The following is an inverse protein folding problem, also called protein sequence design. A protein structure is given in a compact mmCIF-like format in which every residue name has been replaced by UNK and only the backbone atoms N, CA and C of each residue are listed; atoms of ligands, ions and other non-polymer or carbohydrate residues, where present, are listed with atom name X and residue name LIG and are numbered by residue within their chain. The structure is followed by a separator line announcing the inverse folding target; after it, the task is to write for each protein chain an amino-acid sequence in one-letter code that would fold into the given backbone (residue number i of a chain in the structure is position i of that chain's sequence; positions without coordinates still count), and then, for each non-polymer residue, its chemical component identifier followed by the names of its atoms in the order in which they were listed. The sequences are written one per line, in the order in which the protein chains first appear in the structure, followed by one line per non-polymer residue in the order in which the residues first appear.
data_IF_674052692036
#
_entry.id   IF_674052692036
#
_cell.length_a   1.000
_cell.length_b   1.000
_cell.length_c   1.000
_cell.angle_alpha   90.00
_cell.angle_beta   90.00
_cell.angle_gamma   90.00
#
_symmetry.space_group_name_H-M   'P 1'
#
loop_
_entity.id
_entity.type
_entity.pdbx_description
1 polymer ?
#
# COMPACT_ATOMS: atom_id res chain seq x y z
N UNK A 1 -14.24 10.00 26.69
CA UNK A 1 -14.36 8.94 25.96
C UNK A 1 -13.32 8.32 24.98
N UNK A 2 -13.49 7.99 24.48
CA UNK A 2 -12.14 7.09 23.38
C UNK A 2 -12.43 7.85 22.14
N UNK A 3 -11.14 8.23 22.15
CA UNK A 3 -10.96 9.20 21.03
C UNK A 3 -11.33 9.25 19.67
N UNK A 4 -12.29 10.00 19.20
CA UNK A 4 -12.99 9.40 17.83
C UNK A 4 -11.95 9.20 16.39
N UNK A 5 -12.30 8.22 15.90
CA UNK A 5 -11.79 7.97 14.73
C UNK A 5 -11.25 8.92 13.70
N UNK A 6 -10.57 9.97 13.61
CA UNK A 6 -9.97 11.08 12.85
C UNK A 6 -9.69 10.43 11.36
N UNK A 7 -10.49 9.61 11.29
CA UNK A 7 -9.81 8.83 9.26
C UNK A 7 -11.89 8.29 9.13
N UNK A 8 -12.68 8.60 9.53
CA UNK A 8 -14.26 8.28 9.79
C UNK A 8 -14.40 8.92 8.59
N UNK A 9 -15.03 8.11 7.64
CA UNK A 9 -15.99 8.75 6.20
C UNK A 9 -14.64 9.37 4.88
N UNK A 10 -13.60 8.98 5.07
CA UNK A 10 -12.29 9.23 3.97
C UNK A 10 -12.56 8.44 3.48
N UNK A 11 -11.18 9.12 2.07
CA UNK A 11 -11.61 7.94 0.89
C UNK A 11 -10.29 7.61 0.92
N UNK A 12 -9.50 6.14 0.56
CA UNK A 12 -8.38 5.79 0.09
C UNK A 12 -8.25 4.98 -0.96
N UNK A 13 -7.69 5.83 -1.80
CA UNK A 13 -6.45 4.93 -3.07
C UNK A 13 -6.04 3.63 -2.54
N UNK A 14 -5.66 2.54 -2.94
CA UNK A 14 -4.56 1.99 -2.87
C UNK A 14 -3.77 1.40 -4.56
N UNK A 15 -2.82 2.26 -4.10
CA UNK A 15 -1.94 2.65 -5.61
C UNK A 15 -1.31 1.50 -5.10
N UNK A 16 -0.32 0.84 -6.45
CA UNK A 16 0.33 0.02 -6.39
C UNK A 16 0.01 -0.99 -7.49
N UNK A 17 1.59 -2.37 -7.90
CA UNK A 17 1.83 -3.13 -8.99
C UNK A 17 0.30 -3.87 -9.29
N UNK A 18 -0.17 -4.37 -10.15
CA UNK A 18 -1.17 -5.18 -10.20
C UNK A 18 -0.48 -6.51 -11.32
N UNK A 19 0.52 -6.14 -12.04
CA UNK A 19 1.19 -6.45 -12.94
C UNK A 19 2.97 -6.87 -12.55
N UNK A 20 3.47 -7.88 -13.04
CA UNK A 20 5.08 -8.45 -12.92
C UNK A 20 4.19 -8.93 -11.36
N UNK A 21 3.39 -9.44 -11.20
CA UNK A 21 3.17 -10.61 -9.83
C UNK A 21 3.25 -12.33 -10.36
N UNK A 22 3.30 -12.83 -9.00
CA UNK A 22 3.41 -14.28 -9.45
C UNK A 22 2.27 -14.83 -10.29
N UNK A 23 1.27 -14.28 -9.44
CA UNK A 23 -0.23 -14.69 -9.41
C UNK A 23 -0.88 -13.35 -9.41
N UNK A 24 -1.65 -13.39 -10.38
CA UNK A 24 -2.73 -11.85 -10.60
C UNK A 24 -3.62 -12.48 -9.50
N UNK A 25 -4.16 -13.52 -9.76
CA UNK A 25 -5.70 -14.34 -8.67
C UNK A 25 -5.02 -14.56 -7.08
N UNK A 26 -3.88 -14.65 -7.41
CA UNK A 26 -3.49 -14.49 -5.96
C UNK A 26 -3.57 -13.47 -5.46
N UNK A 27 -2.65 -12.24 -6.29
CA UNK A 27 -3.09 -10.61 -5.64
C UNK A 27 -4.28 -9.87 -5.27
N UNK A 28 -5.22 -10.84 -6.30
CA UNK A 28 -6.34 -9.87 -6.24
C UNK A 28 -6.89 -10.67 -4.79
N UNK A 29 -6.75 -11.31 -4.17
CA UNK A 29 -7.65 -12.69 -3.25
C UNK A 29 -6.72 -12.21 -1.64
N UNK A 30 -5.77 -12.17 -2.00
CA UNK A 30 -4.51 -12.52 -0.87
C UNK A 30 -3.24 -11.51 -0.87
N UNK A 31 -3.55 -10.56 -2.25
CA UNK A 31 -2.33 -9.49 -1.81
C UNK A 31 -2.58 -8.77 -0.77
N UNK A 32 -1.79 -7.91 -0.85
CA UNK A 32 -1.89 -6.46 0.65
C UNK A 32 -3.21 -5.60 0.22
N UNK A 33 -3.89 -5.63 -0.88
CA UNK A 33 -4.62 -4.92 -1.10
C UNK A 33 -6.21 -5.49 0.03
N UNK A 34 -5.87 -6.98 -0.42
CA UNK A 34 -7.36 -7.96 -0.03
C UNK A 34 -7.04 -8.06 1.56
N UNK A 35 -5.92 -7.79 2.04
CA UNK A 35 -5.72 -7.38 3.85
C UNK A 35 -6.27 -6.97 3.99
N UNK A 36 -5.89 -5.13 3.68
CA UNK A 36 -5.60 -4.24 4.11
C UNK A 36 -6.91 -3.69 3.97
N UNK A 37 -7.99 -4.11 2.89
CA UNK A 37 -9.49 -3.65 2.69
C UNK A 37 -10.38 -3.70 4.04
N UNK A 38 -10.50 -4.86 4.92
CA UNK A 38 -11.24 -4.96 5.88
C UNK A 38 -11.05 -4.45 7.16
N UNK A 39 -9.55 -3.60 7.14
CA UNK A 39 -8.81 -2.96 7.70
C UNK A 39 -9.44 -2.14 7.98
N UNK A 40 -9.23 -1.39 6.76
CA UNK A 40 -9.54 0.32 6.42
C UNK A 40 -11.52 0.11 6.70
N UNK A 41 -11.99 -0.58 5.99
CA UNK A 41 -13.94 -0.50 6.44
C UNK A 41 -14.09 -0.62 7.87
N UNK A 42 -13.05 -1.19 8.54
CA UNK A 42 -13.46 -1.17 9.96
C UNK A 42 -13.41 0.14 10.75
N UNK A 43 -12.31 1.01 9.65
CA UNK A 43 -12.33 2.58 10.51
C UNK A 43 -13.38 3.11 9.42
N UNK A 44 -13.82 2.90 8.79
CA UNK A 44 -15.31 3.36 8.17
C UNK A 44 -15.02 4.12 6.71
N UNK A 45 -13.37 3.84 6.11
CA UNK A 45 -12.90 4.49 5.04
C UNK A 45 -13.67 3.86 3.65
N UNK A 46 -14.07 4.53 2.94
CA UNK A 46 -14.28 4.30 1.66
C UNK A 46 -12.92 3.77 0.79
N UNK A 47 -12.98 2.66 0.50
CA UNK A 47 -11.55 1.97 -0.32
C UNK A 47 -11.68 2.21 -1.46
N UNK A 48 -11.02 2.69 -2.37
CA UNK A 48 -11.01 2.63 -3.76
C UNK A 48 -9.79 1.59 -4.21
N UNK A 49 -10.23 0.74 -5.14
CA UNK A 49 -9.63 -0.43 -5.14
C UNK A 49 -9.11 -0.36 -6.77
N UNK A 50 -8.13 -0.44 -7.60
CA UNK A 50 -7.99 -1.04 -9.12
C UNK A 50 -8.37 -2.39 -9.76
N UNK A 51 -9.08 -3.36 -8.74
CA UNK A 51 -9.53 -4.58 -8.77
C UNK A 51 -10.56 -4.69 -9.00
N UNK A 52 -11.09 -3.92 -7.79
CA UNK A 52 -12.96 -3.44 -8.11
C UNK A 52 -12.81 -2.22 -8.40
N UNK A 53 -13.02 -1.65 -9.33
CA UNK A 53 -13.20 -0.09 -10.36
C UNK A 53 -14.56 0.10 -9.81
N UNK A 54 -15.15 1.19 -9.59
CA UNK A 54 -16.53 1.47 -9.89
C UNK A 54 -17.15 1.78 -10.71
N UNK A 55 -18.76 0.97 -10.81
CA UNK A 55 -19.16 1.66 -12.20
C UNK A 55 -19.59 2.31 -12.36
N UNK A 56 -19.14 2.87 -13.36
CA UNK A 56 -19.83 4.65 -14.17
C UNK A 56 -21.06 5.24 -14.97
N UNK A 57 -21.58 5.45 -14.63
CA UNK A 57 -23.14 5.47 -14.71
C UNK A 57 -22.88 5.87 -16.00
N UNK A 58 -24.01 5.41 -16.82
CA UNK A 58 -23.94 5.60 -18.22
C UNK A 58 -22.96 5.01 -19.15
N UNK A 59 -21.85 4.24 -19.01
CA UNK A 59 -20.91 3.62 -19.63
C UNK A 59 -20.88 2.11 -19.26
N UNK A 60 -21.25 1.28 -20.03
CA UNK A 60 -21.03 -0.17 -19.37
C UNK A 60 -19.66 -0.43 -19.72
N UNK A 61 -18.82 -1.11 -18.88
CA UNK A 61 -17.40 -1.69 -19.03
C UNK A 61 -16.21 -0.61 -18.80
N UNK A 62 -16.70 0.73 -18.61
CA UNK A 62 -15.79 1.79 -18.69
C UNK A 62 -14.31 1.26 -17.76
N UNK A 63 -13.44 1.41 -18.32
CA UNK A 63 -12.19 1.07 -17.74
C UNK A 63 -12.07 -0.30 -16.81
N UNK A 64 -12.60 -1.12 -17.44
CA UNK A 64 -12.95 -2.30 -16.67
C UNK A 64 -11.52 -3.59 -17.00
N UNK A 65 -11.00 -3.85 -16.03
CA UNK A 65 -9.72 -4.75 -16.26
C UNK A 65 -10.08 -5.83 -17.13
N UNK A 66 -9.58 -6.03 -18.31
CA UNK A 66 -9.59 -7.60 -19.19
C UNK A 66 -11.05 -7.04 -20.16
N UNK A 67 -11.03 -5.99 -20.30
CA UNK A 67 -11.89 -5.74 -21.55
C UNK A 67 -11.19 -5.13 -22.82
N UNK A 68 -9.88 -4.55 -22.29
CA UNK A 68 -8.91 -3.70 -23.08
C UNK A 68 -8.69 -4.71 -24.79
N UNK A 69 -8.85 -3.95 -25.78
CA UNK A 69 -8.13 -4.61 -27.05
C UNK A 69 -7.03 -5.23 -27.08
N UNK A 70 -6.77 -6.78 -27.92
CA UNK A 70 -6.24 -7.54 -27.88
C UNK A 70 -4.25 -7.16 -27.57
N UNK A 71 -3.94 -7.46 -26.41
CA UNK A 71 -2.33 -7.00 -25.72
C UNK A 71 -1.39 -7.74 -27.03
N UNK A 72 -1.55 -8.96 -27.19
CA UNK A 72 -0.79 -9.54 -28.22
C UNK A 72 -0.74 -8.60 -29.63
N UNK A 73 -2.23 -8.01 -30.04
CA UNK A 73 -2.13 -7.28 -31.59
C UNK A 73 -1.29 -6.23 -31.48
N UNK A 74 -1.57 -5.48 -30.02
CA UNK A 74 -0.87 -4.45 -29.87
C UNK A 74 0.42 -4.47 -30.05
N UNK A 75 1.34 -5.85 -28.93
CA UNK A 75 2.75 -5.33 -29.16
C UNK A 75 2.80 -6.29 -29.99
N UNK A 76 2.60 -6.40 -30.96
CA UNK A 76 2.53 -7.38 -32.64
C UNK A 76 2.72 -6.25 -33.94
N UNK A 77 1.37 -5.27 -33.55
CA UNK A 77 1.28 -4.33 -34.58
C UNK A 77 1.83 -2.59 -34.50
N UNK A 78 1.95 -2.15 -32.94
CA UNK A 78 2.09 -0.69 -32.43
C UNK A 78 3.43 0.01 -33.17
N UNK A 79 4.47 -0.88 -33.86
CA UNK A 79 5.36 0.02 -34.13
C UNK A 79 5.00 0.02 -35.90
N UNK A 80 4.20 -0.95 -36.42
CA UNK A 80 4.00 -0.87 -37.87
C UNK A 80 3.00 -0.43 -38.30
N UNK A 81 2.02 -0.23 -37.75
CA UNK A 81 0.68 -0.17 -37.66
C UNK A 81 -0.19 1.12 -37.18
N UNK A 82 -0.63 2.50 -37.90
CA UNK A 82 -0.80 3.51 -36.99
C UNK A 82 -2.32 3.63 -36.53
N UNK A 83 -3.06 2.69 -36.96
CA UNK A 83 -4.44 2.48 -36.88
C UNK A 83 -4.43 2.05 -35.05
N UNK A 84 -4.00 0.88 -35.04
CA UNK A 84 -3.65 -0.21 -34.16
C UNK A 84 -3.10 0.99 -32.95
N UNK A 85 -1.94 1.69 -32.87
CA UNK A 85 -1.94 3.59 -32.50
C UNK A 85 -3.01 4.01 -31.58
N UNK A 86 -3.74 4.06 -33.05
CA UNK A 86 -4.84 5.87 -32.51
C UNK A 86 -5.94 4.51 -31.46
N UNK A 87 -6.26 3.44 -31.57
CA UNK A 87 -7.15 2.48 -31.32
C UNK A 87 -6.56 2.49 -29.70
N UNK A 88 -5.52 2.02 -29.87
CA UNK A 88 -4.78 2.04 -27.93
C UNK A 88 -4.95 3.27 -27.50
N UNK A 89 -4.43 4.43 -28.35
CA UNK A 89 -4.40 5.93 -27.20
C UNK A 89 -6.05 5.62 -26.72
N UNK A 90 -6.77 5.76 -27.47
CA UNK A 90 -8.47 5.94 -27.20
C UNK A 90 -8.60 4.68 -25.95
N UNK A 91 -8.40 3.33 -26.36
CA UNK A 91 -9.18 2.54 -25.60
C UNK A 91 -8.45 2.43 -23.95
N UNK A 92 -7.14 2.43 -24.40
CA UNK A 92 -6.54 2.18 -23.08
C UNK A 92 -6.98 3.60 -21.96
N UNK A 93 -7.04 5.08 -22.59
CA UNK A 93 -7.25 6.07 -22.06
C UNK A 93 -8.41 5.63 -21.10
N UNK A 94 -9.04 4.93 -20.98
CA UNK A 94 -10.00 5.08 -19.84
C UNK A 94 -9.88 3.92 -18.60
N UNK A 95 -8.88 3.04 -18.81
CA UNK A 95 -8.35 2.69 -17.49
C UNK A 95 -7.25 3.69 -16.76
N UNK A 96 -6.56 4.34 -17.38
CA UNK A 96 -5.39 5.18 -16.97
C UNK A 96 -6.50 6.26 -16.39
N UNK A 97 -7.53 7.06 -17.13
CA UNK A 97 -8.50 7.88 -16.25
C UNK A 97 -8.60 7.49 -15.38
N UNK A 98 -9.91 6.44 -15.24
CA UNK A 98 -10.59 5.84 -14.35
C UNK A 98 -9.29 5.98 -13.04
N UNK A 99 -8.39 5.35 -12.97
CA UNK A 99 -7.50 5.17 -11.84
C UNK A 99 -6.73 6.90 -11.02
N UNK A 100 -6.63 7.07 -11.91
CA UNK A 100 -6.41 9.15 -11.83
C UNK A 100 -8.08 9.39 -11.28
N UNK A 101 -9.02 9.23 -11.85
CA UNK A 101 -10.21 9.89 -11.37
C UNK A 101 -10.44 9.11 -9.58
N UNK A 102 -9.69 8.08 -9.63
CA UNK A 102 -9.98 7.33 -8.27
C UNK A 102 -8.45 8.08 -7.04
N UNK A 103 -7.74 8.08 -7.74
CA UNK A 103 -6.77 9.57 -7.35
C UNK A 103 -7.35 10.54 -6.70
N UNK A 104 -7.90 11.16 -7.92
CA UNK A 104 -8.57 12.81 -8.17
C UNK A 104 -9.76 12.32 -6.55
N UNK A 105 -10.56 11.29 -6.24
CA UNK A 105 -11.66 11.11 -5.37
C UNK A 105 -10.93 10.54 -3.96
N UNK A 106 -10.20 10.24 -3.60
CA UNK A 106 -9.35 10.02 -2.33
C UNK A 106 -9.43 11.37 -1.91
N UNK A 107 -9.01 10.91 -0.33
CA UNK A 107 -8.38 11.81 0.36
C UNK A 107 -7.04 11.79 0.81
N UNK A 108 -6.48 10.70 0.87
CA UNK A 108 -5.08 10.37 1.30
C UNK A 108 -5.09 8.82 0.54
N UNK A 109 -3.51 8.54 -0.39
CA UNK A 109 -2.95 7.44 -0.78
C UNK A 109 -2.02 6.02 -0.21
N UNK A 110 -2.47 4.91 -0.35
CA UNK A 110 -1.58 4.32 0.09
C UNK A 110 -1.11 3.56 -0.97
N UNK A 111 0.49 3.52 -1.30
CA UNK A 111 1.18 3.53 -2.54
C UNK A 111 1.82 2.21 -1.77
N UNK A 112 1.95 0.94 -2.51
CA UNK A 112 2.83 -0.43 -2.42
C UNK A 112 3.74 0.15 -3.63
N UNK A 113 5.23 0.07 -3.06
CA UNK A 113 6.05 0.55 -4.29
C UNK A 113 7.34 -0.43 -4.00
N UNK A 114 7.36 -1.52 -4.00
CA UNK A 114 8.36 -3.03 -4.46
C UNK A 114 9.57 -2.38 -5.33
N UNK A 115 10.65 -2.19 -4.85
CA UNK A 115 12.13 -1.90 -6.07
C UNK A 115 12.16 -2.82 -6.47
N UNK A 116 11.86 -3.72 -7.20
CA UNK A 116 12.09 -4.79 -8.19
C UNK A 116 10.62 -4.64 -8.67
N UNK A 117 9.38 -4.29 -8.87
CA UNK A 117 8.37 -4.42 -9.91
C UNK A 117 8.33 -2.99 -10.38
N UNK A 118 8.64 -2.62 -12.07
CA UNK A 118 8.35 -1.40 -12.15
C UNK A 118 7.04 -0.88 -12.64
N UNK A 119 6.56 -0.31 -12.15
CA UNK A 119 5.33 0.47 -11.81
C UNK A 119 4.77 1.58 -12.24
N UNK A 120 5.22 2.07 -13.20
CA UNK A 120 4.60 3.30 -13.78
C UNK A 120 3.32 4.27 -13.56
N UNK A 121 2.04 3.55 -13.49
CA UNK A 121 1.19 3.68 -13.13
C UNK A 121 1.04 4.25 -11.68
N UNK A 122 1.74 3.53 -10.76
CA UNK A 122 2.12 3.95 -9.38
C UNK A 122 2.64 5.33 -9.19
N UNK A 123 3.46 5.43 -10.14
CA UNK A 123 4.56 6.86 -9.68
C UNK A 123 3.72 7.78 -9.89
N UNK A 124 3.03 7.80 -11.33
CA UNK A 124 2.28 8.75 -11.90
C UNK A 124 1.17 9.27 -11.01
N UNK A 125 0.58 8.15 -9.72
CA UNK A 125 -0.99 8.25 -8.93
C UNK A 125 -0.30 8.94 -8.11
N UNK A 126 1.10 8.32 -7.16
CA UNK A 126 1.77 9.09 -6.10
C UNK A 126 1.99 10.84 -7.01
N UNK A 127 2.65 10.94 -7.98
CA UNK A 127 2.53 12.19 -8.14
C UNK A 127 1.42 13.43 -8.68
N UNK A 128 0.51 12.84 -9.25
CA UNK A 128 -0.79 13.53 -9.25
C UNK A 128 -1.40 13.96 -7.71
N UNK A 129 -1.52 12.77 -6.78
CA UNK A 129 -2.07 12.92 -4.99
C UNK A 129 -1.63 13.80 -4.60
N UNK A 130 -0.04 14.41 -5.04
CA UNK A 130 1.21 15.38 -4.22
C UNK A 130 1.01 16.29 -4.84
N UNK A 131 0.39 16.42 -5.93
CA UNK A 131 0.58 18.15 -6.52
C UNK A 131 -0.73 18.19 -6.63
N UNK A 132 -2.08 17.75 -5.77
CA UNK A 132 -3.38 18.10 -5.21
C UNK A 132 -2.93 17.71 -3.57
N UNK A 133 -1.61 17.98 -3.10
CA UNK A 133 -1.54 18.17 -1.59
C UNK A 133 -2.15 16.73 -0.89
N UNK A 134 -2.23 15.74 -0.90
CA UNK A 134 -3.01 15.01 -0.74
C UNK A 134 -1.74 14.00 -0.12
N UNK A 135 -1.78 13.84 1.51
CA UNK A 135 -0.66 12.81 2.26
C UNK A 135 -0.78 11.11 1.07
N UNK A 136 0.44 10.61 1.14
CA UNK A 136 0.67 9.87 0.42
C UNK A 136 1.39 8.82 1.62
N UNK A 137 0.76 7.60 1.99
CA UNK A 137 1.46 6.37 3.00
C UNK A 137 2.25 5.22 2.12
N UNK A 138 3.70 5.45 1.58
CA UNK A 138 4.42 4.51 0.69
C UNK A 138 4.84 3.64 1.67
N UNK A 139 4.53 2.20 0.83
CA UNK A 139 5.13 1.01 1.48
C UNK A 139 6.43 0.41 0.54
N UNK A 140 7.41 0.76 0.94
CA UNK A 140 8.59 -0.10 -0.18
C UNK A 140 9.30 -1.19 0.64
N UNK A 141 8.94 -2.65 0.22
CA UNK A 141 9.48 -3.93 1.41
C UNK A 141 10.41 -3.92 0.98
N UNK A 142 11.54 -5.31 1.36
CA UNK A 142 12.80 -5.17 1.34
C UNK A 142 12.72 -6.15 -0.06
N UNK A 143 13.45 -6.00 -0.85
CA UNK A 143 14.01 -7.34 -2.12
C UNK A 143 14.70 -8.18 -1.66
N UNK A 144 15.06 -9.25 -1.40
CA UNK A 144 16.42 -10.05 -1.68
C UNK A 144 16.01 -11.12 -2.22
N UNK A 145 17.18 -11.43 -2.84
CA UNK A 145 17.13 -12.93 -3.22
C UNK A 145 16.85 -14.13 -3.11
N UNK A 146 16.99 -14.50 -1.58
CA UNK A 146 16.64 -15.65 -1.14
C UNK A 146 15.34 -15.44 -0.58
N UNK A 147 14.36 -14.51 -0.95
CA UNK A 147 13.09 -14.71 -0.82
C UNK A 147 12.40 -15.37 -2.45
N UNK A 148 13.32 -15.74 -3.17
CA UNK A 148 12.91 -16.40 -4.39
C UNK A 148 14.11 -17.38 -4.59
N UNK A 149 13.15 -18.93 -4.43
CA UNK A 149 13.86 -20.05 -4.86
C UNK A 149 14.22 -20.03 -6.20
N UNK A 150 14.54 -19.36 -7.56
CA UNK A 150 14.87 -19.95 -8.64
C UNK A 150 16.20 -18.78 -8.63
N UNK A 151 15.49 -17.65 -7.83
CA UNK A 151 17.17 -17.15 -7.57
C UNK A 151 18.14 -17.35 -6.27
N UNK A 152 17.85 -17.56 -5.53
CA UNK A 152 18.38 -17.92 -4.55
C UNK A 152 19.77 -19.22 -4.95
N UNK A 153 18.87 -20.09 -5.77
CA UNK A 153 20.00 -21.03 -6.35
C UNK A 153 20.84 -20.45 -6.96
N UNK A 154 20.89 -19.87 -7.52
CA UNK A 154 21.71 -19.37 -8.47
C UNK A 154 23.49 -19.09 -8.04
N UNK A 155 24.15 -19.12 -8.92
CA UNK A 155 25.93 -18.87 -8.57
C UNK A 155 25.58 -17.35 -8.51
N UNK A 156 27.10 -17.08 -7.49
CA UNK A 156 27.54 -15.58 -7.73
C UNK A 156 27.72 -14.94 -8.41
N UNK A 157 28.09 -15.53 -9.67
CA UNK A 157 28.66 -15.27 -11.33
C UNK A 157 27.08 -15.16 -12.07
N UNK A 158 26.00 -15.59 -11.00
CA UNK A 158 24.84 -15.20 -11.86
C UNK A 158 24.12 -14.17 -11.32
N UNK A 159 23.71 -14.23 -9.84
CA UNK A 159 23.82 -13.12 -9.31
C UNK A 159 24.27 -12.15 -9.37
N UNK A 160 25.28 -11.63 -10.14
CA UNK A 160 26.22 -10.89 -10.28
C UNK A 160 25.73 -10.14 -11.77
N UNK A 161 25.47 -11.07 -12.47
CA UNK A 161 24.97 -10.93 -14.09
C UNK A 161 23.69 -10.39 -13.66
N UNK A 162 22.76 -10.55 -13.20
CA UNK A 162 21.39 -10.17 -13.06
C UNK A 162 21.70 -9.04 -12.38
N UNK A 163 22.56 -8.25 -11.48
CA UNK A 163 22.76 -7.07 -10.96
C UNK A 163 22.49 -6.49 -11.98
N UNK A 164 24.00 -6.69 -13.05
CA UNK A 164 24.24 -6.09 -14.32
C UNK A 164 23.42 -5.65 -15.12
N UNK A 165 22.19 -6.37 -15.21
CA UNK A 165 21.19 -6.32 -15.89
C UNK A 165 19.84 -5.47 -14.76
N UNK A 166 20.36 -4.80 -14.16
CA UNK A 166 18.87 -4.09 -13.56
C UNK A 166 18.36 -4.73 -12.40
N UNK A 167 18.58 -5.69 -12.07
CA UNK A 167 17.85 -6.66 -10.95
C UNK A 167 18.61 -6.70 -9.63
N UNK A 168 18.53 -5.34 -9.01
CA UNK A 168 19.13 -5.55 -7.71
C UNK A 168 17.96 -5.64 -6.38
N UNK A 169 19.19 -6.35 -5.26
CA UNK A 169 18.38 -6.52 -3.47
C UNK A 169 18.19 -5.33 -3.37
N UNK A 170 17.19 -4.96 -2.78
CA UNK A 170 17.27 -3.82 -1.60
C UNK A 170 16.25 -4.05 -0.31
N UNK A 171 17.55 -5.22 0.57
CA UNK A 171 17.31 -5.91 1.57
C UNK A 171 16.69 -5.02 2.96
N UNK A 172 16.93 -3.51 2.58
CA UNK A 172 16.65 -2.24 3.26
C UNK A 172 15.10 -1.99 3.36
N UNK A 173 14.78 -2.35 2.41
CA UNK A 173 13.27 -2.06 1.46
C UNK A 173 13.27 -0.35 1.54
N UNK A 174 14.44 0.11 0.89
CA UNK A 174 14.74 2.28 0.85
C UNK A 174 14.24 2.26 -0.31
N UNK A 175 13.53 3.05 -0.13
CA UNK A 175 12.34 3.33 -1.69
C UNK A 175 13.86 4.43 -2.42
N UNK A 176 13.45 4.87 -3.51
CA UNK A 176 14.28 5.97 -4.18
C UNK A 176 14.12 7.32 -4.23
N UNK A 177 15.81 8.02 -3.65
CA UNK A 177 15.62 9.44 -2.89
C UNK A 177 14.50 10.43 -3.50
N UNK A 178 14.07 9.75 -4.76
CA UNK A 178 12.93 10.48 -5.27
C UNK A 178 12.08 11.05 -3.99
N UNK A 179 11.35 9.36 -3.75
CA UNK A 179 9.82 9.90 -3.36
C UNK A 179 10.35 10.35 -1.92
N UNK A 180 11.83 10.30 -1.92
CA UNK A 180 12.03 11.03 -0.01
C UNK A 180 11.16 12.58 -0.34
N UNK A 181 11.89 13.04 -1.16
CA UNK A 181 11.00 14.63 -1.81
C UNK A 181 9.68 15.39 -2.26
N UNK A 182 9.44 13.74 -2.55
CA UNK A 182 7.89 13.74 -3.06
C UNK A 182 6.86 13.53 -1.85
N UNK A 183 6.89 12.52 -1.07
CA UNK A 183 6.21 11.92 0.08
C UNK A 183 6.68 12.30 1.59
N UNK A 184 7.77 12.49 1.62
CA UNK A 184 8.44 12.87 2.38
C UNK A 184 8.86 11.62 3.29
N UNK A 185 9.94 11.59 4.58
CA UNK A 185 10.59 10.31 4.82
C UNK A 185 9.18 10.03 6.13
N UNK A 186 8.42 10.77 6.75
CA UNK A 186 7.57 10.09 7.97
C UNK A 186 6.47 9.83 6.99
N UNK A 187 6.32 9.76 6.01
CA UNK A 187 5.32 8.95 5.19
C UNK A 187 6.03 7.46 4.48
N UNK A 188 6.95 7.34 4.94
CA UNK A 188 7.67 5.70 4.31
C UNK A 188 7.67 4.48 5.30
N UNK A 189 7.06 3.38 4.74
CA UNK A 189 7.25 2.52 5.49
C UNK A 189 7.64 1.60 5.06
N UNK A 190 8.33 0.39 5.45
CA UNK A 190 9.11 -1.05 5.08
C UNK A 190 8.24 -2.12 5.17
N UNK A 191 7.14 -2.30 5.45
CA UNK A 191 6.32 -2.78 5.64
C UNK A 191 5.02 -2.56 5.87
N UNK A 192 3.57 -3.44 5.89
CA UNK A 192 2.29 -3.31 6.50
C UNK A 192 2.48 -3.48 8.13
N UNK A 193 2.95 -3.96 8.65
CA UNK A 193 3.03 -4.98 10.00
C UNK A 193 2.04 -6.04 9.78
N UNK A 194 2.24 -7.56 8.57
CA UNK A 194 1.76 -8.79 9.40
C UNK A 194 2.99 -9.33 8.44
N UNK A 195 4.19 -8.79 7.81
CA UNK A 195 4.56 -10.15 6.98
C UNK A 195 5.00 -11.36 7.70
N UNK A 196 5.17 -11.14 9.37
CA UNK A 196 5.67 -11.91 10.27
C UNK A 196 4.30 -13.08 10.29
N UNK A 197 3.40 -12.71 10.14
CA UNK A 197 2.13 -13.50 9.85
C UNK A 197 1.94 -14.50 9.13
N UNK A 198 1.27 -15.48 8.86
CA UNK A 198 0.45 -16.41 8.55
C UNK A 198 -0.95 -15.96 7.78
N UNK A 199 -1.07 -15.00 6.58
CA UNK A 199 -1.98 -14.41 6.12
C UNK A 199 -3.14 -15.54 5.73
N UNK A 200 -2.89 -17.17 5.68
CA UNK A 200 -3.67 -18.33 5.59
C UNK A 200 -4.83 -18.77 6.38
N UNK A 201 -3.92 -18.27 7.81
CA UNK A 201 -4.61 -18.39 9.02
C UNK A 201 -6.34 -18.29 8.81
N UNK A 202 -6.91 -18.98 9.55
CA UNK A 202 -8.66 -18.96 9.66
C UNK A 202 -8.64 -18.10 10.86
N UNK A 203 -7.64 -17.27 11.59
CA UNK A 203 -8.38 -16.47 12.93
C UNK A 203 -7.27 -15.35 12.65
N UNK A 204 -6.81 -15.16 11.50
CA UNK A 204 -5.76 -13.99 10.96
C UNK A 204 -5.69 -12.77 11.49
N UNK A 205 -7.38 -12.04 11.48
CA UNK A 205 -7.73 -11.07 11.50
C UNK A 205 -7.63 -10.34 13.47
N UNK A 206 -7.81 -11.66 14.22
CA UNK A 206 -7.36 -11.70 15.78
C UNK A 206 -6.44 -11.50 16.19
N UNK A 207 -5.41 -12.52 15.60
CA UNK A 207 -4.30 -11.95 15.52
C UNK A 207 -3.51 -10.89 15.12
N UNK A 208 -3.62 -10.85 14.07
CA UNK A 208 -3.00 -9.08 13.46
C UNK A 208 -3.13 -7.91 14.63
N UNK A 209 -3.65 -7.58 15.52
CA UNK A 209 -4.02 -6.26 15.92
C UNK A 209 -3.10 -6.52 17.18
N UNK A 210 -3.30 -7.67 17.97
CA UNK A 210 -2.60 -7.71 19.22
C UNK A 210 -1.19 -8.10 19.03
N UNK A 211 -0.58 -8.74 17.86
CA UNK A 211 0.89 -9.10 17.27
C UNK A 211 1.02 -7.55 16.83
N UNK A 212 0.80 -7.00 16.09
CA UNK A 212 0.97 -5.86 15.68
C UNK A 212 1.78 -4.50 16.66
N UNK A 213 0.42 -4.38 18.22
CA UNK A 213 0.89 -3.80 18.84
C UNK A 213 2.10 -3.98 19.91
N UNK A 214 2.05 -5.28 19.70
CA UNK A 214 3.61 -6.14 20.77
C UNK A 214 4.54 -5.83 20.33
N UNK A 215 4.44 -6.12 18.97
CA UNK A 215 5.65 -5.64 17.98
C UNK A 215 6.17 -4.29 17.83
N UNK A 216 5.01 -3.06 18.15
CA UNK A 216 5.19 -2.17 18.05
C UNK A 216 5.43 -1.56 19.14
N UNK A 217 5.67 -2.23 20.59
CA UNK A 217 5.71 -1.48 21.91
C UNK A 217 7.20 -1.11 21.91
N UNK A 218 7.44 -0.13 22.58
CA UNK A 218 8.73 0.76 22.76
C UNK A 218 9.51 -0.30 24.05
N UNK A 219 10.97 -0.45 23.75
CA UNK A 219 11.57 -1.12 24.76
C UNK A 219 11.71 -0.35 25.98
N UNK A 220 11.56 1.01 26.06
CA UNK A 220 12.05 1.73 27.42
C UNK A 220 10.35 2.03 27.46
N UNK A 221 9.64 1.39 28.75
CA UNK A 221 8.29 1.29 28.97
C UNK A 221 7.84 2.63 29.80
N UNK A 222 8.85 3.96 29.52
CA UNK A 222 8.64 5.23 29.97
C UNK A 222 8.47 6.55 28.72
N UNK A 223 8.54 7.82 29.22
CA UNK A 223 8.63 8.54 28.12
C UNK A 223 7.24 8.55 27.33
N UNK A 224 7.08 9.93 26.58
CA UNK A 224 6.31 10.29 25.09
C UNK A 224 5.83 8.95 24.54
N UNK A 225 6.71 8.20 23.76
CA UNK A 225 6.39 6.74 22.78
C UNK A 225 5.65 5.60 23.52
N UNK A 226 6.05 5.32 24.74
CA UNK A 226 5.38 4.38 25.52
C UNK A 226 4.06 4.93 25.87
N UNK A 227 3.83 6.28 26.69
CA UNK A 227 2.64 6.87 26.51
C UNK A 227 1.42 6.51 25.09
N UNK A 228 2.11 6.82 23.57
CA UNK A 228 1.79 6.87 22.44
C UNK A 228 1.21 5.50 22.53
N UNK A 229 2.02 4.59 22.43
CA UNK A 229 1.81 3.10 22.29
C UNK A 229 0.34 2.48 23.28
N UNK A 230 0.44 2.66 24.72
CA UNK A 230 -0.62 2.86 25.38
C UNK A 230 -1.98 3.65 25.51
N UNK A 231 -1.95 4.57 24.55
CA UNK A 231 -2.98 5.18 24.34
C UNK A 231 -4.28 4.20 22.85
N UNK A 232 -2.52 3.99 21.83
CA UNK A 232 -3.05 3.86 20.72
C UNK A 232 -3.58 2.23 20.98
N UNK A 233 -2.83 1.09 21.97
CA UNK A 233 -3.57 -0.01 22.63
C UNK A 233 -5.02 -0.01 22.86
N UNK A 234 -5.22 0.79 23.77
CA UNK A 234 -6.15 1.10 24.58
C UNK A 234 -7.45 1.81 23.89
N UNK A 235 -7.18 2.48 22.92
CA UNK A 235 -8.36 2.95 21.63
C UNK A 235 -8.69 1.42 20.84
N UNK A 236 -7.62 0.52 20.20
CA UNK A 236 -7.76 -0.18 19.83
C UNK A 236 -8.36 -1.26 20.30
N UNK A 237 -8.19 -1.84 21.69
CA UNK A 237 -8.89 -2.46 22.68
C UNK A 237 -10.64 -2.07 22.86
N UNK A 238 -10.92 -0.22 22.87
CA UNK A 238 -12.20 -0.23 22.84
C UNK A 238 -12.74 0.38 21.85
N UNK A 239 -12.21 -0.09 20.36
CA UNK A 239 -12.66 -0.41 19.07
C UNK A 239 -13.22 -1.54 18.77
N UNK A 240 -15.15 -0.73 18.76
CA UNK A 240 -15.67 -2.33 18.43
C UNK A 240 -15.76 -3.29 17.26
N UNK A 241 -15.53 -2.01 16.05
CA UNK A 241 -15.47 -2.45 14.95
C UNK A 241 -13.73 -2.71 14.46
N UNK A 242 -12.87 -2.30 14.74
CA UNK A 242 -11.52 -3.29 15.16
C UNK A 242 -12.06 -4.78 15.64
N UNK A 243 -12.61 -4.87 16.82
CA UNK A 243 -12.40 -5.87 17.25
C UNK A 243 -13.81 -6.78 17.30
N UNK A 244 -14.74 -6.18 15.92
CA UNK A 244 -15.22 -7.16 15.80
C UNK A 244 -14.69 -8.06 14.39
N UNK A 245 -13.70 -7.49 13.67
CA UNK A 245 -13.25 -7.80 13.02
C UNK A 245 -12.24 -9.29 13.04
N UNK A 246 -12.77 -10.33 12.43
CA UNK A 246 -12.85 -11.91 12.92
C UNK A 246 -12.53 -12.56 11.63
N UNK A 247 -11.90 -13.96 11.53
CA UNK A 247 -11.89 -14.79 10.18
C UNK A 247 -10.27 -14.68 9.86
N UNK A 248 -10.10 -15.16 8.64
CA UNK A 248 -8.82 -15.01 7.90
C UNK A 248 -9.66 -14.35 6.39
N UNK A 249 -8.60 -14.10 5.53
CA UNK A 249 -8.52 -12.72 4.69
C UNK A 249 -9.88 -12.86 4.01
N UNK A 250 -9.91 -14.45 3.55
CA UNK A 250 -11.09 -14.76 2.68
C UNK A 250 -12.84 -14.94 2.77
N UNK A 251 -12.76 -14.21 4.82
CA UNK A 251 -14.35 -14.30 4.94
C UNK A 251 -14.71 -13.01 4.90
N UNK A 252 -13.99 -12.03 4.16
CA UNK A 252 -13.87 -10.86 3.82
C UNK A 252 -14.30 -10.33 2.36
N UNK A 253 -13.48 -11.38 1.36
CA UNK A 253 -13.85 -11.00 -0.04
C UNK A 253 -14.99 -11.66 -0.32
N UNK A 254 -15.60 -10.70 -1.66
CA UNK A 254 -16.04 -10.55 -2.80
C UNK A 254 -16.10 -11.37 -4.01
N UNK A 255 -16.25 -13.02 -3.95
CA UNK A 255 -16.38 -13.70 -5.22
C UNK A 255 -17.68 -12.62 -6.42
N UNK A 256 -17.30 -11.88 -7.08
CA UNK A 256 -18.08 -11.60 -8.30
C UNK A 256 -18.70 -12.99 -9.33
N UNK A 257 -17.98 -13.93 -9.21
CA UNK A 257 -18.35 -15.43 -10.03
C UNK A 257 -17.92 -16.37 -9.60
N UNK A 258 -18.53 -17.55 -9.28
CA UNK A 258 -17.93 -18.93 -9.26
C UNK A 258 -16.65 -19.15 -10.05
N UNK A 259 -16.59 -18.65 -11.39
CA UNK A 259 -15.30 -19.25 -12.21
C UNK A 259 -14.24 -18.30 -11.16
N UNK A 260 -14.42 -17.13 -10.74
CA UNK A 260 -13.23 -16.79 -9.89
C UNK A 260 -12.83 -17.36 -8.79
N UNK A 261 -13.88 -17.93 -8.07
CA UNK A 261 -13.73 -18.80 -6.51
C UNK A 261 -13.07 -20.10 -7.13
N UNK A 262 -13.25 -20.93 -8.18
CA UNK A 262 -12.85 -22.30 -8.75
C UNK A 262 -11.32 -21.92 -9.40
N UNK A 263 -10.89 -21.10 -10.05
CA UNK A 263 -9.57 -20.33 -10.31
C UNK A 263 -8.33 -20.05 -9.33
N UNK A 264 -9.34 -19.04 -8.30
CA UNK A 264 -8.44 -18.96 -6.94
C UNK A 264 -7.84 -20.59 -6.25
N UNK A 265 -8.91 -21.43 -6.19
CA UNK A 265 -9.06 -23.04 -5.28
C UNK A 265 -7.64 -23.43 -6.17
N UNK A 266 -7.52 -23.57 -7.95
CA UNK A 266 -7.02 -24.00 -8.66
C UNK A 266 -5.15 -23.48 -8.18
N UNK A 267 -5.51 -22.20 -8.31
CA UNK A 267 -4.06 -21.56 -7.65
C UNK A 267 -3.63 -21.95 -6.44
N UNK A 268 -4.03 -21.89 -6.08
CA UNK A 268 -3.52 -22.27 -4.37
C UNK A 268 -3.18 -23.45 -3.93
N UNK A 269 -3.59 -24.24 -4.83
CA UNK A 269 -3.58 -26.29 -5.16
C UNK A 269 -1.51 -26.18 -5.74
N UNK A 270 -1.41 -25.08 -6.47
CA UNK A 270 0.13 -25.30 -6.99
C UNK A 270 0.64 -25.20 -5.68
N UNK A 271 2.07 -25.75 -6.09
CA UNK A 271 3.13 -26.40 -4.88
C UNK A 271 4.13 -25.10 -4.00
N UNK A 272 4.38 -24.08 -5.21
CA UNK A 272 4.77 -22.93 -5.20
C UNK A 272 3.73 -22.27 -3.93
N UNK A 273 2.60 -22.04 -4.11
CA UNK A 273 1.34 -21.17 -3.73
C UNK A 273 1.28 -21.75 -2.31
N UNK A 274 1.10 -23.24 -1.84
CA UNK A 274 0.98 -24.12 -1.00
C UNK A 274 1.98 -23.89 0.22
N UNK A 275 3.28 -23.65 0.07
CA UNK A 275 4.60 -23.18 0.87
C UNK A 275 4.40 -21.61 1.04
N UNK A 276 3.75 -20.80 0.06
CA UNK A 276 3.61 -19.33 -0.04
C UNK A 276 3.11 -19.01 1.39
N UNK A 277 4.57 -18.06 2.14
CA UNK A 277 4.24 -17.49 3.56
C UNK A 277 4.02 -15.77 3.80
N UNK A 278 4.01 -15.29 2.75
CA UNK A 278 3.78 -14.40 2.15
C UNK A 278 3.78 -13.83 0.55
N UNK A 279 2.48 -12.62 0.13
CA UNK A 279 2.67 -12.69 -1.46
C UNK A 279 3.62 -12.38 -2.42
N UNK A 280 4.39 -11.11 -1.42
CA UNK A 280 5.50 -10.54 -2.00
C UNK A 280 6.79 -11.00 -2.13
N UNK A 281 7.35 -11.87 -0.75
CA UNK A 281 8.16 -12.40 0.00
C UNK A 281 7.71 -13.79 0.08
N UNK A 282 8.41 -14.80 0.06
CA UNK A 282 8.36 -16.12 0.59
C UNK A 282 9.05 -16.31 1.90
N UNK A 283 9.63 -15.46 2.57
CA UNK A 283 9.72 -15.11 3.84
C UNK A 283 9.43 -13.96 4.63
N UNK A 284 9.32 -14.59 5.76
CA UNK A 284 8.56 -13.59 7.09
C UNK A 284 9.61 -12.55 7.05
N UNK A 285 9.53 -11.26 7.68
CA UNK A 285 9.92 -10.80 8.38
C UNK A 285 8.92 -9.39 9.31
N UNK A 286 9.73 -8.92 10.53
CA UNK A 286 9.19 -7.84 11.02
C UNK A 286 9.76 -6.25 10.52
N UNK A 287 8.41 -5.98 9.71
CA UNK A 287 8.93 -4.19 9.58
C UNK A 287 10.19 -3.59 10.66
N UNK A 288 10.41 -2.86 10.65
CA UNK A 288 11.39 -1.72 11.07
C UNK A 288 10.18 -0.48 11.23
N UNK A 289 9.31 -0.08 10.42
CA UNK A 289 8.34 0.47 10.66
C UNK A 289 7.00 0.41 9.22
N UNK A 290 6.51 -0.04 10.61
CA UNK A 290 4.96 -0.80 9.84
C UNK A 290 3.61 0.37 9.62
N UNK A 291 3.40 0.29 7.98
CA UNK A 291 2.55 1.22 7.78
C UNK A 291 1.09 1.14 8.71
N UNK A 292 0.91 -0.21 9.39
CA UNK A 292 -0.54 -0.55 9.94
C UNK A 292 -0.23 0.02 11.06
N UNK A 293 0.78 0.13 11.94
CA UNK A 293 1.12 1.24 13.61
C UNK A 293 1.09 2.33 13.26
N UNK A 294 1.52 2.70 12.49
CA UNK A 294 1.26 4.26 11.91
C UNK A 294 0.30 4.50 11.70
N UNK A 295 -0.93 4.07 11.00
CA UNK A 295 -1.83 4.46 10.47
C UNK A 295 -3.16 4.04 12.35
N UNK A 296 -2.60 3.53 12.68
CA UNK A 296 -3.66 3.41 14.09
C UNK A 296 -3.27 4.55 14.98
N UNK A 297 -1.99 4.93 15.00
CA UNK A 297 -1.80 6.51 15.75
C UNK A 297 -2.41 7.34 15.08
N UNK A 298 -3.13 7.35 13.54
CA UNK A 298 -3.24 8.48 13.14
C UNK A 298 -4.94 8.50 13.51
N UNK A 299 -5.09 7.48 13.19
CA UNK A 299 -6.93 6.86 13.48
C UNK A 299 -7.23 7.26 15.18
N UNK A 300 -5.86 6.90 15.88
CA UNK A 300 -6.46 7.41 17.16
C UNK A 300 -6.23 9.24 17.45
N UNK A 301 -5.95 9.78 17.00
CA UNK A 301 -5.73 10.99 17.03
C UNK A 301 -4.41 11.87 17.14
N UNK A 302 -3.02 10.67 16.73
CA UNK A 302 -2.05 11.53 16.47
C UNK A 302 -1.39 11.80 15.48
N UNK A 303 -1.54 13.29 14.86
CA UNK A 303 -0.86 13.78 13.84
C UNK A 303 0.56 13.75 13.53
N UNK A 304 1.31 13.25 12.81
CA UNK A 304 2.70 13.03 12.73
C UNK A 304 3.06 14.57 12.59
N UNK A 305 3.99 15.09 13.56
CA UNK A 305 4.90 16.10 13.09
C UNK A 305 5.24 16.09 11.62
N UNK A 306 5.34 17.42 10.63
CA UNK A 306 5.98 17.61 9.71
C UNK A 306 7.64 18.31 9.98
N UNK A 307 8.60 17.81 9.41
CA UNK A 307 9.61 18.67 9.98
C UNK A 307 9.99 19.45 8.53
N UNK A 308 10.09 20.73 8.72
CA UNK A 308 10.52 22.15 8.02
C UNK A 308 12.03 22.21 8.43
N UNK A 309 12.80 22.45 7.23
CA UNK A 309 14.23 23.18 7.21
C UNK A 309 14.21 24.37 7.20
N UNK A 310 14.06 25.80 8.08
CA UNK A 310 13.79 27.02 7.63
C UNK A 310 15.11 27.82 7.81
N UNK A 311 15.70 28.39 7.09
CA UNK A 311 16.86 29.43 7.41
C UNK A 311 16.31 30.36 8.41
N UNK A 312 17.26 30.50 9.18
CA UNK A 312 17.23 31.65 10.25
C UNK A 312 18.82 32.24 10.47
N UNK A 313 18.38 33.23 11.60
CA UNK A 313 20.01 34.03 11.36
C UNK A 313 20.02 33.39 12.71
N UNK A 314 21.52 33.04 13.12
CA UNK A 314 22.45 33.25 14.52
C UNK A 314 22.30 34.41 15.47
N UNK A 315 23.21 34.67 16.57
CA UNK A 315 23.25 35.45 17.33
C UNK A 315 24.61 36.46 16.54
N UNK A 316 24.96 35.80 15.71
CA UNK A 316 25.96 36.62 14.84
C UNK A 316 25.90 37.41 13.10
N UNK A 317 24.25 36.91 13.46
CA UNK A 317 24.01 37.15 11.63
C UNK A 317 24.36 36.27 10.52
N UNK A 318 24.21 34.80 10.98
CA UNK A 318 24.79 34.00 10.22
C UNK A 318 23.26 33.44 9.66
N UNK A 319 23.41 32.93 8.06
CA UNK A 319 22.37 32.04 7.88
C UNK A 319 22.44 30.96 8.39
N UNK A 320 21.73 30.35 9.24
CA UNK A 320 21.61 28.81 9.70
C UNK A 320 20.66 28.10 9.72
N UNK A 321 20.76 26.98 8.96
CA UNK A 321 19.52 25.90 9.32
C UNK A 321 18.91 25.53 10.43
N UNK A 322 17.68 26.13 11.28
CA UNK A 322 16.97 25.41 11.94
C UNK A 322 15.69 24.64 12.09
N UNK A 323 15.45 23.34 12.13
CA UNK A 323 14.49 22.37 12.08
C UNK A 323 13.23 23.26 12.82
N UNK A 324 12.17 23.44 12.11
CA UNK A 324 11.02 23.43 12.75
C UNK A 324 10.10 22.43 12.53
N UNK A 325 9.44 21.92 14.03
CA UNK A 325 8.29 21.10 13.64
C UNK A 325 6.89 21.81 13.73
N UNK A 326 6.19 21.50 12.56
CA UNK A 326 5.15 21.88 12.56
C UNK A 326 4.23 20.65 12.11
N UNK A 327 2.69 20.99 12.62
CA UNK A 327 1.63 20.28 12.50
C UNK A 327 1.71 19.48 11.03
N UNK A 328 1.61 18.41 10.33
CA UNK A 328 1.46 17.77 9.17
C UNK A 328 -0.04 17.68 8.99
N UNK A 329 -0.37 19.20 8.21
CA UNK A 329 -1.61 19.40 7.90
C UNK A 329 -2.24 18.66 6.65
N UNK A 330 -1.80 18.14 6.02
CA UNK A 330 -1.98 17.26 4.75
C UNK A 330 -3.05 15.79 5.67
N UNK A 331 -3.20 16.30 6.77
CA UNK A 331 -3.68 15.40 7.86
C UNK A 331 -5.04 16.07 8.73
N UNK A 332 -4.49 17.36 8.44
CA UNK A 332 -5.74 18.38 8.92
C UNK A 332 -7.32 18.48 7.89
N UNK A 333 -6.90 18.28 6.61
CA UNK A 333 -7.84 18.15 5.74
C UNK A 333 -8.76 16.78 5.72
N UNK A 334 -8.53 16.00 6.60
CA UNK A 334 -8.95 14.70 6.51
C UNK A 334 -10.11 14.81 7.45
N UNK A 335 -10.34 15.59 8.17
CA UNK A 335 -11.28 14.87 9.49
C UNK A 335 -12.44 15.77 8.62
N UNK A 336 -13.33 15.15 8.55
CA UNK A 336 -15.05 15.06 7.96
C UNK A 336 -15.01 16.91 8.92
N UNK A 337 -15.68 17.89 8.13
CA UNK A 337 -16.38 18.48 9.02
C UNK A 337 -17.47 18.01 9.97
N UNK A 338 -18.09 17.92 10.75
CA UNK A 338 -19.21 17.62 11.30
C UNK A 338 -20.06 18.83 11.04
N UNK A 339 -20.99 18.21 10.04
CA UNK A 339 -22.13 18.37 9.52
C UNK A 339 -23.06 18.76 10.39
N UNK A 340 -23.01 20.24 11.69
CA UNK A 340 -24.05 20.87 12.38
C UNK A 340 -25.16 20.52 12.55
#
# INVERSE_FOLDING_TARGET
MPASNILEKTRCYLSGPMDFVGSRVIEKYFGWRALLTPILKAFHIRVLDPWNKPAIRGHENYGQEGVLPNKEQYEADFWTNAATRVQFERDFWETVHIDLRMTDLSDFVIAFVPTNTYSVGTVHEVIVARQQQKPVLMVSPPIRFDLFPELNALSEAEKRALKSAGFKENPQGIPSQWYGNIVGGRNMFDGFGWEALDFKRPDFYEVLIPTLLADAKPADESGPDFQRWQRVSHWCANSGELGALRGGVLDHMRFHQESERRLLERELHQSKEEDRRYFWHNQPYTPKRSLLYQFLCIASGYIPPKLNILSALDDDGNVVPRIHESMDDDWLLISAEHEG
#
